data_IF_929890484958
#
_entry.id   IF_929890484958
#
_cell.length_a   1.000
_cell.length_b   1.000
_cell.length_c   1.000
_cell.angle_alpha   90.00
_cell.angle_beta   90.00
_cell.angle_gamma   90.00
#
_symmetry.space_group_name_H-M   'P 1'
#
loop_
_entity.id
_entity.type
_entity.pdbx_description
1 polymer ?
#
# COMPACT_ATOMS: atom_id res chain seq x y z
N UNK A 1 -20.73 12.63 8.37
CA UNK A 1 -19.55 11.94 8.99
C UNK A 1 -18.64 13.36 9.57
N UNK A 2 -18.11 12.84 11.31
CA UNK A 2 -17.64 14.40 11.49
C UNK A 2 -16.09 14.44 10.98
N UNK A 3 -16.04 15.28 11.13
CA UNK A 3 -14.37 16.02 10.61
C UNK A 3 -13.28 15.35 11.72
N UNK A 4 -13.58 15.12 12.87
CA UNK A 4 -12.64 14.05 13.66
C UNK A 4 -12.37 12.69 12.99
N UNK A 5 -13.51 12.51 12.48
CA UNK A 5 -13.23 10.89 11.97
C UNK A 5 -12.44 10.65 10.51
N UNK A 6 -12.96 11.61 9.57
CA UNK A 6 -11.54 12.47 8.64
C UNK A 6 -10.43 12.50 9.63
N UNK A 7 -9.99 13.84 10.40
CA UNK A 7 -8.91 13.68 10.80
C UNK A 7 -7.89 12.56 11.05
N UNK A 8 -8.65 11.26 11.92
CA UNK A 8 -8.16 10.30 12.50
C UNK A 8 -8.12 9.60 11.40
N UNK A 9 -8.75 9.22 9.98
CA UNK A 9 -8.61 8.73 9.07
C UNK A 9 -7.28 8.57 8.44
N UNK A 10 -6.93 10.19 8.44
CA UNK A 10 -6.17 10.74 7.57
C UNK A 10 -4.31 10.26 8.71
N UNK A 11 -4.43 10.42 10.06
CA UNK A 11 -3.55 10.02 10.51
C UNK A 11 -3.04 8.64 10.71
N UNK A 12 -4.16 7.74 10.32
CA UNK A 12 -4.04 6.24 10.19
C UNK A 12 -3.09 6.16 9.26
N UNK A 13 -3.84 6.81 8.18
CA UNK A 13 -3.23 6.34 6.79
C UNK A 13 -1.55 6.94 6.55
N UNK A 14 -1.20 8.21 6.95
CA UNK A 14 0.18 8.58 7.44
C UNK A 14 0.90 7.19 8.23
N UNK A 15 0.73 7.16 9.01
CA UNK A 15 0.71 6.22 10.05
C UNK A 15 0.88 4.78 9.64
N UNK A 16 -0.06 4.59 8.34
CA UNK A 16 0.30 3.35 7.66
C UNK A 16 1.37 3.55 6.80
N UNK A 17 1.40 4.39 5.83
CA UNK A 17 2.24 4.59 5.14
C UNK A 17 4.11 4.95 5.95
N UNK A 18 4.07 5.50 7.22
CA UNK A 18 5.24 5.68 7.90
C UNK A 18 5.84 4.09 8.09
N UNK A 19 4.69 3.16 8.56
CA UNK A 19 5.06 1.68 8.97
C UNK A 19 5.81 1.21 7.52
N UNK A 20 4.94 1.41 6.44
CA UNK A 20 5.33 0.76 5.16
C UNK A 20 7.10 1.42 5.02
N UNK A 21 7.17 2.42 4.81
CA UNK A 21 8.90 3.09 4.85
C UNK A 21 9.80 2.34 5.75
N UNK A 22 9.08 1.91 6.80
CA UNK A 22 9.62 1.50 7.80
C UNK A 22 10.43 0.16 7.57
N UNK A 23 9.18 -0.81 6.65
CA UNK A 23 9.16 -2.46 6.10
C UNK A 23 8.98 -2.99 7.88
N UNK A 24 7.77 -2.27 8.18
CA UNK A 24 7.24 -2.91 9.63
C UNK A 24 6.25 -3.66 9.51
N UNK A 25 6.26 -5.01 9.61
CA UNK A 25 5.34 -5.37 9.09
C UNK A 25 4.27 -5.95 10.35
N UNK A 26 4.68 -5.74 11.73
CA UNK A 26 3.62 -5.64 12.72
C UNK A 26 2.61 -4.79 12.78
N UNK A 27 3.31 -3.35 12.25
CA UNK A 27 3.28 -2.00 12.33
C UNK A 27 1.95 -1.94 11.70
N UNK A 28 2.30 -2.94 10.22
CA UNK A 28 1.23 -2.76 8.94
C UNK A 28 0.17 -3.55 9.84
N UNK A 29 -0.07 -4.38 10.47
CA UNK A 29 -0.83 -5.41 10.27
C UNK A 29 -1.87 -5.28 11.53
N UNK A 30 -1.00 -4.50 12.57
CA UNK A 30 -2.03 -4.00 13.79
C UNK A 30 -2.99 -2.74 12.92
N UNK A 31 -3.11 -2.11 11.62
CA UNK A 31 -4.01 -1.32 11.55
C UNK A 31 -5.15 -2.04 10.45
N UNK A 32 -4.80 -3.36 10.38
CA UNK A 32 -5.73 -4.33 9.42
C UNK A 32 -7.05 -4.94 10.65
N UNK A 33 -8.14 -5.13 9.56
CA UNK A 33 -9.14 -5.75 10.44
C UNK A 33 -8.48 -7.18 10.17
N UNK A 34 -9.59 -8.22 11.16
CA UNK A 34 -9.62 -9.44 10.90
C UNK A 34 -9.57 -9.95 9.75
N UNK A 35 -10.40 -9.36 9.10
CA UNK A 35 -10.77 -10.42 7.60
C UNK A 35 -10.68 -9.59 6.52
N UNK A 36 -9.77 -8.78 6.90
CA UNK A 36 -9.07 -7.80 5.74
C UNK A 36 -8.61 -7.98 4.57
N UNK A 37 -8.65 -7.60 3.12
CA UNK A 37 -8.30 -7.99 1.87
C UNK A 37 -7.26 -7.20 1.39
N UNK A 38 -6.09 -7.68 0.62
CA UNK A 38 -4.96 -6.77 -0.10
C UNK A 38 -5.06 -6.62 -1.03
N UNK A 39 -5.49 -5.95 -2.65
CA UNK A 39 -5.83 -6.32 -3.85
C UNK A 39 -4.16 -5.52 -4.40
N UNK A 40 -3.56 -6.47 -5.06
CA UNK A 40 -2.26 -5.76 -5.75
C UNK A 40 -2.46 -5.09 -7.26
N UNK A 41 -1.29 -4.83 -7.40
CA UNK A 41 -0.84 -3.17 -8.49
C UNK A 41 -0.86 -4.35 -10.07
N UNK A 42 -0.64 -5.80 -10.08
CA UNK A 42 -0.49 -6.56 -10.97
C UNK A 42 -1.69 -7.90 -10.52
N UNK A 43 -1.55 -8.91 -11.77
CA UNK A 43 -2.00 -10.12 -11.00
C UNK A 43 -3.06 -10.38 -12.06
N UNK A 44 -3.66 -11.78 -12.22
CA UNK A 44 -4.88 -12.60 -13.60
C UNK A 44 -6.15 -12.48 -13.38
N UNK A 45 -6.56 -11.55 -12.48
CA UNK A 45 -8.05 -11.24 -12.21
C UNK A 45 -8.12 -9.81 -12.34
N UNK A 46 -9.56 -9.71 -12.20
CA UNK A 46 -9.90 -8.04 -12.53
C UNK A 46 -9.47 -7.13 -11.41
N UNK A 47 -9.12 -7.52 -10.26
CA UNK A 47 -8.86 -6.74 -9.02
C UNK A 47 -7.14 -6.96 -8.65
N UNK A 48 -6.37 -7.47 -9.87
CA UNK A 48 -5.27 -8.25 -9.75
C UNK A 48 -5.28 -9.43 -9.06
N UNK A 49 -3.72 -9.66 -8.26
CA UNK A 49 -3.55 -10.94 -7.06
C UNK A 49 -4.04 -10.61 -5.68
N UNK A 50 -4.96 -11.10 -5.32
CA UNK A 50 -6.07 -10.71 -3.96
C UNK A 50 -5.50 -11.36 -3.05
N UNK A 51 -4.92 -11.00 -1.86
CA UNK A 51 -5.25 -11.72 -0.82
C UNK A 51 -5.98 -11.82 0.68
N UNK A 52 -6.78 -12.53 0.78
CA UNK A 52 -7.72 -12.42 1.83
C UNK A 52 -7.52 -13.14 2.94
N UNK A 53 -7.83 -11.92 4.30
CA UNK A 53 -7.42 -12.70 5.44
C UNK A 53 -5.97 -12.33 5.76
N UNK A 54 -6.16 -12.14 7.45
CA UNK A 54 -4.80 -11.68 8.30
C UNK A 54 -3.54 -12.38 7.66
N UNK A 55 -3.17 -13.47 7.62
CA UNK A 55 -2.48 -14.31 7.50
C UNK A 55 -2.01 -14.06 5.75
N UNK A 56 -2.71 -14.43 4.78
CA UNK A 56 -2.55 -13.77 3.31
C UNK A 56 -1.86 -12.54 2.91
N UNK A 57 -2.66 -11.49 4.01
CA UNK A 57 -2.25 -10.10 3.71
C UNK A 57 -1.11 -9.84 4.01
N UNK A 58 -0.83 -10.41 5.19
CA UNK A 58 0.76 -10.52 5.73
C UNK A 58 1.57 -10.55 4.74
N UNK A 59 1.78 -12.23 4.50
CA UNK A 59 2.38 -12.34 3.32
C UNK A 59 2.70 -11.81 2.03
N UNK A 60 1.11 -10.97 1.64
CA UNK A 60 1.37 -10.25 0.33
C UNK A 60 1.97 -9.02 0.67
N UNK A 61 1.86 -8.01 1.71
CA UNK A 61 2.61 -7.31 2.23
C UNK A 61 4.20 -7.48 1.96
N UNK A 62 4.76 -8.42 2.22
CA UNK A 62 5.87 -8.79 2.64
C UNK A 62 6.97 -9.19 1.05
N UNK A 63 5.58 -9.22 0.11
CA UNK A 63 6.11 -9.79 -1.09
C UNK A 63 6.64 -8.28 -1.61
N UNK A 64 6.24 -6.99 -0.88
CA UNK A 64 6.72 -5.73 -2.38
C UNK A 64 7.87 -5.60 -1.62
N UNK A 65 8.73 -5.93 -0.38
CA UNK A 65 9.71 -5.61 0.05
C UNK A 65 11.20 -7.02 -0.46
N UNK A 66 10.27 -7.96 -0.96
CA UNK A 66 11.04 -8.99 -1.26
C UNK A 66 11.45 -8.64 -2.32
N UNK A 67 10.29 -8.31 -3.28
CA UNK A 67 11.01 -7.91 -4.85
C UNK A 67 11.46 -6.51 -4.85
N UNK A 68 11.52 -5.52 -3.82
CA UNK A 68 12.35 -4.68 -3.80
C UNK A 68 12.69 -4.31 -2.31
N UNK A 69 13.94 -4.68 -1.97
CA UNK A 69 14.21 -4.36 -0.52
C UNK A 69 14.36 -2.70 -0.42
N UNK A 70 14.46 -2.10 -1.29
CA UNK A 70 14.87 -1.04 -0.66
C UNK A 70 13.59 0.25 -0.93
N UNK A 71 12.29 -0.16 -1.07
CA UNK A 71 10.61 -0.14 -1.74
C UNK A 71 10.86 1.25 -0.19
N UNK A 72 10.72 3.06 -0.99
CA UNK A 72 9.63 4.13 -0.26
C UNK A 72 8.38 3.96 -1.13
N UNK A 73 7.91 5.02 -0.50
CA UNK A 73 6.52 5.55 -0.99
C UNK A 73 6.16 6.81 -0.27
N UNK A 74 7.17 7.89 -1.54
CA UNK A 74 7.19 8.82 -1.29
C UNK A 74 6.11 10.10 -1.30
N UNK A 75 6.12 11.39 -1.12
CA UNK A 75 5.01 12.53 -1.73
C UNK A 75 3.75 11.97 -1.28
N UNK A 76 3.50 11.72 0.46
CA UNK A 76 2.09 11.32 0.14
C UNK A 76 1.41 11.92 0.70
N UNK A 77 -0.16 12.01 -0.07
CA UNK A 77 -1.25 13.19 0.11
C UNK A 77 -2.32 11.78 0.42
N UNK A 78 -2.59 12.37 1.21
CA UNK A 78 -4.29 11.06 2.05
C UNK A 78 -5.39 12.53 2.12
N UNK A 79 -6.69 11.24 1.98
CA UNK A 79 -7.92 12.30 1.91
C UNK A 79 -8.63 10.99 2.45
N UNK A 80 -9.56 11.65 2.90
CA UNK A 80 -10.67 10.21 3.61
C UNK A 80 -12.07 10.72 3.64
N UNK A 81 -13.00 10.41 2.63
CA UNK A 81 -14.12 10.72 3.12
C UNK A 81 -14.80 9.97 3.28
N UNK A 82 -15.82 9.66 4.61
CA UNK A 82 -16.63 8.34 5.36
C UNK A 82 -16.02 7.08 5.92
N UNK A 83 -16.06 5.94 5.31
CA UNK A 83 -15.58 4.83 5.03
C UNK A 83 -14.64 4.38 4.66
N UNK A 84 -14.31 5.65 3.39
CA UNK A 84 -13.01 5.44 2.11
C UNK A 84 -12.18 6.27 2.21
N UNK A 85 -11.06 5.67 2.26
CA UNK A 85 -9.76 6.85 1.99
C UNK A 85 -8.72 6.50 0.52
N UNK A 86 -7.83 7.30 0.31
CA UNK A 86 -7.05 7.45 -0.35
C UNK A 86 -5.79 7.78 -0.02
N UNK A 87 -4.42 6.98 -0.47
CA UNK A 87 -3.17 7.64 -0.59
C UNK A 87 -2.70 7.55 -1.52
N UNK A 88 -2.06 8.75 -2.20
CA UNK A 88 -1.60 9.23 -3.47
C UNK A 88 -0.01 9.18 -2.98
N UNK A 89 0.80 8.53 -3.45
CA UNK A 89 2.47 8.80 -3.58
C UNK A 89 3.10 8.24 -4.96
N UNK A 90 4.89 8.54 -4.40
CA UNK A 90 5.22 7.80 -5.37
C UNK A 90 6.44 6.84 -4.89
N UNK A 91 5.57 5.95 -5.87
CA UNK A 91 6.52 5.08 -5.63
C UNK A 91 8.23 4.21 -6.04
N UNK A 92 9.05 4.01 -5.44
CA UNK A 92 10.65 4.07 -5.56
C UNK A 92 10.79 2.31 -4.99
N UNK A 93 11.60 1.82 -5.66
CA UNK A 93 12.19 0.89 -5.76
C UNK A 93 13.45 0.36 -6.60
N UNK A 94 14.29 -0.57 -6.35
CA UNK A 94 15.24 -1.69 -7.22
C UNK A 94 14.86 -2.91 -7.15
N UNK A 95 14.67 -3.49 -8.44
CA UNK A 95 15.17 -4.84 -8.40
C UNK A 95 16.35 -5.69 -8.28
N UNK A 96 16.11 -7.08 -8.08
CA UNK A 96 17.89 -7.99 -8.19
C UNK A 96 18.51 -7.13 -9.26
N UNK A 97 17.98 -7.76 -10.53
CA UNK A 97 18.67 -6.69 -11.72
C UNK A 97 19.22 -5.47 -12.00
N UNK A 98 18.89 -4.80 -10.58
CA UNK A 98 19.07 -3.48 -11.18
C UNK A 98 18.35 -2.66 -11.02
N UNK A 99 17.29 -2.84 -11.82
CA UNK A 99 16.22 -2.18 -12.52
C UNK A 99 15.47 -1.31 -11.60
N UNK A 100 15.57 0.19 -11.43
CA UNK A 100 14.77 1.05 -10.53
C UNK A 100 13.49 1.95 -11.09
N UNK A 101 12.63 1.17 -10.38
CA UNK A 101 11.45 1.90 -10.75
C UNK A 101 10.70 2.90 -9.81
N UNK A 102 10.24 3.72 -10.61
CA UNK A 102 9.30 4.74 -9.90
C UNK A 102 8.17 5.09 -10.66
N UNK A 103 7.36 5.46 -9.65
CA UNK A 103 5.94 5.43 -10.23
C UNK A 103 4.81 6.06 -9.45
N UNK A 104 3.95 6.67 -9.71
CA UNK A 104 3.08 6.94 -9.41
C UNK A 104 2.23 6.39 -8.88
N UNK A 105 1.40 6.59 -7.77
CA UNK A 105 0.13 4.95 -7.07
C UNK A 105 -1.04 5.71 -6.61
N UNK A 106 -1.64 5.27 -6.62
CA UNK A 106 -2.27 5.40 -5.22
C UNK A 106 -3.06 3.72 -4.53
N UNK A 107 -3.70 3.70 -3.42
CA UNK A 107 -4.02 3.01 -2.78
C UNK A 107 -5.36 3.45 -2.57
N UNK A 108 -6.55 2.40 -2.55
CA UNK A 108 -8.28 3.41 -2.16
C UNK A 108 -8.35 1.90 -0.97
N UNK A 109 -8.64 2.87 0.13
CA UNK A 109 -8.81 2.05 1.14
C UNK A 109 -10.61 1.98 1.77
N UNK A 110 -10.86 1.20 2.49
CA UNK A 110 -11.99 0.98 2.76
C UNK A 110 -11.48 0.78 4.44
N UNK A 111 -12.50 1.75 5.42
CA UNK A 111 -12.41 1.27 6.72
C UNK A 111 -13.71 0.61 7.59
N UNK A 112 -13.26 0.31 8.48
CA UNK A 112 -14.41 -0.18 9.37
C UNK A 112 -13.66 -0.60 11.05
N UNK A 113 -14.18 -0.10 11.75
CA UNK A 113 -14.25 0.18 13.14
C UNK A 113 -12.70 0.74 13.75
N UNK A 114 -12.58 1.75 12.85
CA UNK A 114 -11.03 2.34 12.77
C UNK A 114 -10.17 1.72 12.29
N UNK A 115 -10.32 0.75 11.66
CA UNK A 115 -9.25 -0.25 10.84
C UNK A 115 -8.82 0.03 9.77
N UNK A 116 -8.00 -0.78 8.44
CA UNK A 116 -8.64 -0.72 7.29
C UNK A 116 -8.93 -2.13 7.06
N UNK A 117 -10.07 -2.55 6.37
CA UNK A 117 -10.57 -3.66 5.54
C UNK A 117 -9.81 -4.03 4.81
N UNK A 118 -9.89 -3.23 3.59
CA UNK A 118 -9.87 -3.24 2.20
C UNK A 118 -8.66 -2.54 1.87
N UNK A 119 -7.42 -2.97 1.08
CA UNK A 119 -6.51 -1.90 0.88
C UNK A 119 -6.29 -2.43 -0.69
N UNK A 120 -6.34 -1.44 -1.81
CA UNK A 120 -6.98 -1.42 -2.75
C UNK A 120 -5.60 -1.07 -3.99
N UNK A 121 -4.57 -1.50 -4.46
CA UNK A 121 -3.23 -0.71 -5.03
C UNK A 121 -3.58 -0.89 -6.49
N UNK A 122 -3.31 0.51 -7.27
CA UNK A 122 -3.52 0.67 -8.36
C UNK A 122 -2.05 1.67 -8.44
N UNK A 123 -1.21 1.54 -9.63
CA UNK A 123 -0.30 2.02 -9.93
C UNK A 123 0.24 2.50 -11.57
N UNK A 124 0.60 3.47 -12.01
CA UNK A 124 1.19 3.69 -13.38
C UNK A 124 2.36 2.81 -13.68
N UNK A 125 2.08 2.01 -14.15
CA UNK A 125 3.27 0.92 -14.94
C UNK A 125 4.06 1.88 -15.52
N UNK A 126 5.47 1.80 -15.79
CA UNK A 126 6.11 2.44 -16.76
C UNK A 126 7.18 1.87 -17.03
N UNK A 127 8.15 2.03 -17.63
CA UNK A 127 9.74 1.60 -18.23
C UNK A 127 10.24 2.18 -16.89
N UNK A 128 11.41 1.21 -16.10
CA UNK A 128 12.43 1.27 -15.06
C UNK A 128 13.16 2.93 -15.48
N UNK A 129 13.22 3.69 -14.58
CA UNK A 129 13.89 5.14 -14.69
C UNK A 129 15.55 4.41 -15.04
N UNK A 130 15.79 3.57 -14.19
CA UNK A 130 17.37 3.48 -14.58
C UNK A 130 17.18 1.52 -14.98
N UNK A 131 17.71 1.21 -15.93
CA UNK A 131 17.86 0.09 -16.90
C UNK A 131 18.49 -1.32 -15.79
N UNK A 132 17.97 -2.37 -16.07
CA UNK A 132 18.49 -3.64 -15.51
C UNK A 132 19.79 -3.63 -15.49
N UNK A 133 20.66 -3.66 -15.13
CA UNK A 133 21.84 -4.12 -15.13
C UNK A 133 22.77 -5.48 -16.36
N UNK A 134 23.51 -5.04 -17.18
CA UNK A 134 23.91 -6.06 -18.32
C UNK A 134 24.27 -7.55 -17.68
#
# INVERSE_FOLDING_TARGET
MSKDNAAAGIELLQAFNDAWNRHDIEALMGFMTDDCAFHGVAGPDLLGRSFIGRDAVREGFQLAWQTFPDAQWVDGDHFVVGERGVSESTFRGTRADGARIEARMVDVFTFRDGKIAVKNAYRKDRPPVVAPAA
#
